data_IF_516943761601
#
_entry.id   IF_516943761601
#
_cell.length_a   1.000
_cell.length_b   1.000
_cell.length_c   1.000
_cell.angle_alpha   90.00
_cell.angle_beta   90.00
_cell.angle_gamma   90.00
#
_symmetry.space_group_name_H-M   'P 1'
#
loop_
_entity.id
_entity.type
_entity.pdbx_description
1 polymer ?
#
# COMPACT_ATOMS: atom_id res chain seq x y z
N UNK A 1 3.01 -21.53 -36.52
CA UNK A 1 3.60 -21.60 -34.88
C UNK A 1 3.52 -19.52 -35.38
N UNK A 2 2.54 -19.30 -34.81
CA UNK A 2 2.44 -17.32 -34.65
C UNK A 2 2.25 -17.55 -33.16
N UNK A 3 3.19 -17.02 -32.32
CA UNK A 3 3.13 -16.17 -30.77
C UNK A 3 2.23 -14.84 -31.01
N UNK A 4 0.71 -14.77 -30.75
CA UNK A 4 0.87 -13.53 -30.61
C UNK A 4 1.00 -13.07 -29.23
N UNK A 5 1.61 -12.31 -28.74
CA UNK A 5 2.51 -11.68 -27.99
C UNK A 5 1.54 -10.32 -27.51
N UNK A 6 0.25 -10.33 -26.37
CA UNK A 6 -1.07 -9.51 -26.26
C UNK A 6 0.05 -8.60 -25.24
N UNK A 7 0.99 -7.74 -25.57
CA UNK A 7 1.32 -6.32 -24.88
C UNK A 7 -0.24 -5.60 -24.57
N UNK A 8 -0.90 -5.84 -23.18
CA UNK A 8 -1.69 -4.73 -22.67
C UNK A 8 -0.88 -4.00 -21.39
N UNK A 9 -0.91 -2.79 -22.33
CA UNK A 9 -0.44 -1.61 -21.82
C UNK A 9 -1.23 -1.78 -20.77
N UNK A 10 -0.33 -2.01 -18.82
CA UNK A 10 -0.10 -1.46 -17.75
C UNK A 10 -2.11 -0.84 -18.01
N UNK A 11 -2.33 -1.07 -16.22
CA UNK A 11 -2.77 -0.84 -15.34
C UNK A 11 -1.46 -0.40 -14.63
N UNK A 12 -0.52 0.10 -15.01
CA UNK A 12 0.10 1.33 -13.84
C UNK A 12 -0.39 1.47 -12.62
N UNK A 13 0.23 1.64 -11.76
CA UNK A 13 -0.30 2.01 -10.17
C UNK A 13 -0.41 3.29 -10.62
N UNK A 14 -1.53 3.18 -10.20
CA UNK A 14 -2.34 5.16 -10.23
C UNK A 14 -1.96 5.49 -8.96
N UNK A 15 -0.32 6.03 -9.23
CA UNK A 15 0.06 7.04 -8.42
C UNK A 15 -1.39 8.21 -8.69
N UNK A 16 -2.24 8.40 -8.04
CA UNK A 16 -3.36 9.55 -7.26
C UNK A 16 -2.34 10.54 -7.74
N UNK A 17 -2.26 10.88 -8.60
CA UNK A 17 -1.66 12.70 -9.04
C UNK A 17 -1.95 13.81 -8.65
N UNK A 18 -1.88 13.99 -7.51
CA UNK A 18 -1.90 15.43 -6.99
C UNK A 18 -2.52 16.71 -7.68
N UNK A 19 -3.51 17.09 -7.67
CA UNK A 19 -4.60 17.73 -8.80
C UNK A 19 -3.05 18.65 -8.80
N UNK A 20 -2.35 19.11 -9.72
CA UNK A 20 -2.02 20.33 -10.35
C UNK A 20 -2.79 20.25 -11.64
N UNK A 21 -3.80 21.59 -10.96
CA UNK A 21 -4.42 21.54 -12.54
C UNK A 21 -5.98 21.54 -12.43
N UNK A 22 -7.10 21.69 -11.69
CA UNK A 22 -7.93 22.26 -11.88
C UNK A 22 -7.82 23.32 -12.99
N UNK A 23 -7.50 22.71 -14.04
CA UNK A 23 -7.45 23.62 -15.54
C UNK A 23 -8.68 22.90 -15.98
N UNK A 24 -9.98 22.94 -15.93
CA UNK A 24 -11.31 22.18 -16.35
C UNK A 24 -10.95 21.01 -17.05
N UNK A 25 -10.85 19.96 -15.82
CA UNK A 25 -10.69 18.55 -16.57
C UNK A 25 -12.16 18.25 -16.87
N UNK A 26 -11.62 17.97 -17.98
CA UNK A 26 -13.33 17.27 -19.17
C UNK A 26 -14.28 16.73 -18.18
N UNK A 27 -15.31 16.97 -18.07
CA UNK A 27 -17.03 16.41 -17.03
C UNK A 27 -16.63 14.77 -17.20
N UNK A 28 -16.09 14.23 -18.15
CA UNK A 28 -16.05 12.73 -18.38
C UNK A 28 -14.80 12.48 -16.84
N UNK A 29 -13.63 12.95 -16.78
CA UNK A 29 -12.97 12.69 -15.91
C UNK A 29 -13.27 13.47 -14.72
N UNK A 30 -14.04 14.23 -14.14
CA UNK A 30 -14.67 14.38 -13.09
C UNK A 30 -15.78 13.12 -12.74
N UNK A 31 -16.39 12.67 -13.47
CA UNK A 31 -17.24 11.89 -13.25
C UNK A 31 -16.60 10.46 -12.59
N UNK A 32 -15.37 10.34 -13.56
CA UNK A 32 -14.61 9.26 -13.16
C UNK A 32 -13.96 9.31 -11.75
N UNK A 33 -13.90 10.06 -11.47
CA UNK A 33 -12.56 10.35 -10.01
C UNK A 33 -13.98 10.38 -8.89
N UNK A 34 -14.99 10.64 -9.54
CA UNK A 34 -16.29 10.82 -8.00
C UNK A 34 -16.61 8.57 -8.11
N UNK A 35 -16.86 8.46 -9.33
CA UNK A 35 -17.17 7.07 -9.28
C UNK A 35 -16.07 6.31 -8.61
N UNK A 36 -15.20 6.33 -8.81
CA UNK A 36 -13.97 6.11 -8.25
C UNK A 36 -13.74 5.99 -6.44
N UNK A 37 -14.18 7.01 -6.77
CA UNK A 37 -14.11 7.29 -4.68
C UNK A 37 -15.46 6.48 -4.34
N UNK A 38 -16.28 6.83 -4.88
CA UNK A 38 -17.72 6.07 -4.06
C UNK A 38 -17.35 4.35 -4.40
N UNK A 39 -16.81 3.95 -5.15
CA UNK A 39 -16.27 2.48 -5.46
C UNK A 39 -15.70 1.88 -4.18
N UNK A 40 -14.51 3.34 -4.01
CA UNK A 40 -13.35 2.54 -2.29
C UNK A 40 -14.37 2.85 -1.11
N UNK A 41 -15.36 3.86 -0.64
CA UNK A 41 -16.01 3.72 0.16
C UNK A 41 -17.03 2.77 0.17
N UNK A 42 -17.69 2.26 -0.85
CA UNK A 42 -18.60 1.13 -0.58
C UNK A 42 -18.17 0.06 -0.60
N UNK A 43 -16.14 -0.02 -0.75
CA UNK A 43 -15.55 -1.46 -0.56
C UNK A 43 -14.99 -1.18 1.06
N UNK A 44 -14.81 0.05 1.69
CA UNK A 44 -14.58 0.29 2.45
C UNK A 44 -16.46 -0.32 3.70
N UNK A 45 -17.60 0.14 2.80
CA UNK A 45 -18.67 -0.39 3.62
C UNK A 45 -18.41 -2.26 3.64
N UNK A 46 -18.05 -2.62 2.91
CA UNK A 46 -18.40 -4.09 2.42
C UNK A 46 -16.90 -4.73 3.76
N UNK A 47 -16.35 -4.34 3.69
CA UNK A 47 -14.99 -4.62 4.85
C UNK A 47 -15.52 -4.27 6.62
N UNK A 48 -16.76 -3.67 6.56
CA UNK A 48 -17.29 -3.10 7.51
C UNK A 48 -16.39 -2.00 8.08
N UNK A 49 -15.47 -1.37 8.09
CA UNK A 49 -14.94 -0.41 7.55
C UNK A 49 -15.52 0.75 7.40
N UNK A 50 -16.93 1.39 7.31
CA UNK A 50 -17.62 2.28 7.09
C UNK A 50 -17.27 3.79 7.92
N UNK A 51 -17.92 2.95 9.48
CA UNK A 51 -17.60 4.15 10.95
C UNK A 51 -16.66 4.55 10.76
N UNK A 52 -15.64 3.83 10.89
CA UNK A 52 -13.61 4.25 10.85
C UNK A 52 -13.47 5.34 9.99
N UNK A 53 -14.23 5.05 8.71
CA UNK A 53 -14.13 6.26 7.49
C UNK A 53 -14.95 7.65 8.19
N UNK A 54 -16.11 7.40 8.10
CA UNK A 54 -16.88 8.33 8.39
C UNK A 54 -16.00 8.88 10.65
N UNK A 55 -15.80 8.36 11.33
CA UNK A 55 -14.98 9.29 12.64
C UNK A 55 -13.34 9.55 11.69
N UNK A 56 -12.40 8.78 10.77
CA UNK A 56 -11.68 9.71 10.44
C UNK A 56 -12.13 10.93 9.59
N UNK A 57 -12.65 10.75 8.56
CA UNK A 57 -13.65 12.52 8.19
C UNK A 57 -13.92 13.31 9.45
N UNK A 58 -14.47 13.01 10.48
CA UNK A 58 -14.66 13.74 11.39
C UNK A 58 -13.37 14.42 11.93
N UNK A 59 -12.48 13.66 11.99
CA UNK A 59 -10.75 14.08 12.98
C UNK A 59 -10.23 14.91 11.59
N UNK A 60 -10.36 14.92 10.59
CA UNK A 60 -9.58 15.57 9.73
C UNK A 60 -10.80 16.71 9.54
N UNK A 61 -12.17 16.90 9.15
CA UNK A 61 -12.60 18.25 9.71
C UNK A 61 -13.25 19.08 10.64
N UNK A 62 -12.35 18.45 11.92
CA UNK A 62 -12.27 19.35 13.36
C UNK A 62 -11.47 20.16 13.28
N UNK A 63 -10.44 20.29 12.05
CA UNK A 63 -9.05 21.81 12.04
C UNK A 63 -9.43 22.23 10.54
N UNK A 64 -8.99 23.33 10.37
CA UNK A 64 -8.75 23.99 9.08
C UNK A 64 -7.86 22.72 8.53
N UNK A 65 -7.79 22.52 7.30
CA UNK A 65 -7.78 21.62 6.09
C UNK A 65 -5.88 22.73 6.20
N UNK A 66 -4.63 21.34 6.53
CA UNK A 66 -3.31 21.93 6.35
C UNK A 66 -2.57 22.01 5.27
N UNK A 67 -2.33 23.58 4.82
CA UNK A 67 -1.70 23.85 3.35
C UNK A 67 -1.42 22.40 2.87
N UNK A 68 -1.17 22.14 1.77
CA UNK A 68 -0.52 21.12 1.18
C UNK A 68 0.91 21.37 0.39
N UNK A 69 1.44 20.18 0.42
CA UNK A 69 3.02 20.50 -0.26
C UNK A 69 3.24 19.41 -1.40
N UNK A 70 4.26 19.74 -2.51
CA UNK A 70 4.74 18.51 -3.04
C UNK A 70 5.65 17.99 -2.80
N UNK A 71 6.18 17.13 -3.73
CA UNK A 71 7.36 16.52 -3.54
C UNK A 71 8.65 17.09 -2.88
N UNK A 72 8.70 18.39 -3.33
CA UNK A 72 9.54 18.96 -3.01
C UNK A 72 9.53 19.55 -1.30
N UNK A 73 8.41 20.18 -1.03
CA UNK A 73 8.23 20.67 0.17
C UNK A 73 7.53 22.11 -0.10
N UNK A 74 7.07 22.13 -0.97
CA UNK A 74 6.44 23.49 -1.81
C UNK A 74 5.18 23.65 -1.54
N UNK A 75 4.64 24.50 -1.15
CA UNK A 75 3.03 24.99 -0.88
C UNK A 75 2.04 24.89 -2.12
N UNK A 76 0.98 24.23 -2.40
CA UNK A 76 0.34 24.31 -3.03
C UNK A 76 -0.56 25.20 -3.12
N UNK A 77 -1.22 25.94 -4.00
CA UNK A 77 -1.83 26.89 -4.30
C UNK A 77 -3.22 26.18 -4.11
N UNK A 78 -4.00 25.96 -3.39
CA UNK A 78 -5.31 25.37 -3.51
C UNK A 78 -6.73 26.13 -2.68
N UNK A 79 -7.40 26.25 -3.17
CA UNK A 79 -8.59 26.67 -2.19
C UNK A 79 -9.05 25.82 -1.00
N UNK A 80 -9.86 26.36 0.27
CA UNK A 80 -10.54 25.57 1.18
C UNK A 80 -10.80 24.70 0.88
N UNK A 81 -11.87 24.48 0.01
CA UNK A 81 -12.73 23.62 -0.53
C UNK A 81 -11.85 22.30 -1.45
N UNK A 82 -10.91 22.23 -2.27
CA UNK A 82 -10.06 21.77 -2.78
C UNK A 82 -8.78 20.46 -1.51
N UNK A 83 -8.58 21.28 0.00
CA UNK A 83 -7.90 20.77 0.34
C UNK A 83 -8.89 20.10 1.79
N UNK A 84 -10.00 20.46 1.79
CA UNK A 84 -10.99 19.66 1.96
C UNK A 84 -11.36 18.45 1.58
N UNK A 85 -11.62 18.16 0.43
CA UNK A 85 -11.56 16.86 -0.52
C UNK A 85 -10.38 16.12 -0.63
N UNK A 86 -8.97 16.58 -0.50
CA UNK A 86 -7.92 16.20 -0.31
C UNK A 86 -7.80 15.56 1.15
N UNK A 87 -8.02 16.42 2.12
CA UNK A 87 -8.19 15.32 3.53
C UNK A 87 -9.46 14.28 3.63
N UNK A 88 -10.71 14.30 2.51
CA UNK A 88 -11.23 13.22 2.91
C UNK A 88 -10.88 12.25 2.02
N UNK A 89 -10.42 12.09 0.77
CA UNK A 89 -9.44 11.39 -0.04
C UNK A 89 -8.40 10.43 1.19
N UNK A 90 -7.89 11.21 1.94
CA UNK A 90 -6.79 10.71 2.99
C UNK A 90 -7.49 10.17 3.96
N UNK A 91 -8.64 10.57 4.32
CA UNK A 91 -9.31 9.70 4.98
C UNK A 91 -9.95 8.23 4.35
N UNK A 92 -10.31 7.90 3.34
CA UNK A 92 -10.79 6.87 2.52
C UNK A 92 -9.03 6.11 2.66
N UNK A 93 -8.02 6.45 2.15
CA UNK A 93 -6.85 6.17 2.41
C UNK A 93 -6.42 5.46 3.37
N UNK A 94 -6.62 6.51 4.70
CA UNK A 94 -6.55 5.97 5.54
C UNK A 94 -7.32 4.54 6.57
N UNK A 95 -8.68 4.43 6.09
CA UNK A 95 -9.53 3.81 6.46
C UNK A 95 -9.32 2.22 5.43
N UNK A 96 -9.30 2.31 4.46
CA UNK A 96 -8.44 1.37 3.75
C UNK A 96 -7.11 0.80 3.90
N UNK A 97 -6.02 1.63 4.45
CA UNK A 97 -4.80 0.98 4.79
C UNK A 97 -5.34 0.25 6.58
N UNK A 98 -6.59 0.30 6.60
CA UNK A 98 -6.46 -0.13 8.47
C UNK A 98 -6.45 1.35 9.70
N UNK A 99 -6.29 1.90 9.18
CA UNK A 99 -6.21 3.21 10.41
C UNK A 99 -6.97 3.85 10.67
N UNK A 100 -7.47 4.44 12.20
CA UNK A 100 -8.36 4.72 13.03
C UNK A 100 -8.55 6.18 13.14
N UNK A 101 -9.47 6.62 14.14
CA UNK A 101 -9.20 8.04 14.53
C UNK A 101 -8.07 7.91 15.73
N UNK A 102 -8.51 6.93 16.25
CA UNK A 102 -7.37 6.79 17.89
C UNK A 102 -6.01 6.64 16.98
N UNK A 103 -5.50 5.70 16.22
CA UNK A 103 -4.60 5.71 15.13
C UNK A 103 -3.92 7.55 15.50
N UNK A 104 -4.75 7.98 14.40
CA UNK A 104 -4.48 9.50 14.31
C UNK A 104 -4.04 10.56 15.41
N UNK A 105 -4.82 10.05 16.56
CA UNK A 105 -4.82 11.12 17.86
C UNK A 105 -3.32 10.18 18.77
N UNK A 106 -3.09 9.24 18.52
CA UNK A 106 -1.53 8.54 18.73
C UNK A 106 -1.08 8.95 17.73
N UNK A 107 -0.20 9.09 16.68
CA UNK A 107 0.64 9.79 15.81
C UNK A 107 0.47 10.97 16.45
N UNK A 108 -0.38 11.82 16.79
CA UNK A 108 -0.48 13.80 16.57
C UNK A 108 0.51 13.42 18.02
N UNK A 109 0.55 13.06 19.03
CA UNK A 109 1.17 13.09 20.30
C UNK A 109 2.63 12.79 19.95
N UNK A 110 2.89 12.19 19.18
CA UNK A 110 3.88 12.33 18.64
C UNK A 110 4.77 12.84 17.38
N UNK A 111 3.97 14.07 17.34
CA UNK A 111 3.97 15.20 15.94
C UNK A 111 4.28 14.42 14.55
N UNK A 112 3.32 13.47 14.57
CA UNK A 112 3.01 12.90 13.10
C UNK A 112 1.71 13.06 12.56
N UNK A 113 1.82 13.62 11.48
CA UNK A 113 0.31 13.96 10.78
C UNK A 113 -0.29 12.74 9.96
N UNK A 114 -1.04 11.85 9.90
CA UNK A 114 -1.16 10.77 9.08
C UNK A 114 -1.85 11.15 7.70
N UNK A 115 -2.34 12.26 7.90
CA UNK A 115 -3.12 12.88 6.58
C UNK A 115 -2.15 12.95 5.75
N UNK A 116 -1.23 14.13 5.73
CA UNK A 116 -0.09 14.21 4.85
C UNK A 116 0.55 12.92 4.83
N UNK A 117 1.00 11.99 5.99
CA UNK A 117 1.74 10.95 5.59
C UNK A 117 1.42 10.12 4.68
N UNK A 118 -0.08 9.63 4.29
CA UNK A 118 -0.67 8.67 3.64
C UNK A 118 -0.75 9.17 2.23
N UNK A 119 -0.91 10.38 2.07
CA UNK A 119 -0.87 11.31 0.93
C UNK A 119 0.85 10.66 0.10
N UNK A 120 1.76 11.69 1.39
CA UNK A 120 3.14 11.24 0.76
C UNK A 120 3.05 9.77 0.16
N UNK A 121 2.50 9.02 1.18
CA UNK A 121 2.48 7.06 0.20
C UNK A 121 1.82 7.35 -0.67
N UNK A 122 0.76 7.69 -1.15
CA UNK A 122 -0.17 7.29 -2.65
C UNK A 122 0.76 8.55 -3.85
N UNK A 123 1.08 9.65 -3.14
CA UNK A 123 1.67 10.36 -4.24
C UNK A 123 3.23 9.75 -4.65
N UNK A 124 3.88 8.76 -4.12
CA UNK A 124 5.27 7.69 -4.15
C UNK A 124 6.17 8.71 -3.49
N UNK A 125 6.19 9.82 -2.49
CA UNK A 125 7.15 10.60 -2.41
C UNK A 125 7.51 10.49 -0.71
N UNK A 126 6.47 9.32 -0.19
CA UNK A 126 7.12 8.84 1.78
C UNK A 126 8.58 8.06 1.40
N UNK A 127 9.20 8.54 2.54
CA UNK A 127 10.30 7.74 2.82
C UNK A 127 10.42 6.07 2.87
N UNK A 128 11.23 5.27 3.05
CA UNK A 128 11.51 4.10 3.87
C UNK A 128 10.55 3.87 5.28
N UNK A 129 11.10 4.59 5.92
CA UNK A 129 10.70 4.75 7.31
C UNK A 129 8.77 4.96 7.33
N UNK A 130 8.34 5.90 6.76
CA UNK A 130 7.18 6.45 5.94
C UNK A 130 6.28 5.25 5.92
N UNK A 131 6.37 4.51 4.80
CA UNK A 131 6.01 3.65 4.01
C UNK A 131 6.29 2.40 4.83
N UNK A 132 7.11 2.23 5.66
CA UNK A 132 7.32 0.88 6.81
C UNK A 132 5.84 1.29 7.58
N UNK A 133 5.63 2.46 7.94
CA UNK A 133 4.76 2.98 8.95
C UNK A 133 3.26 2.94 8.51
N UNK A 134 3.07 2.92 7.17
CA UNK A 134 1.89 3.17 6.68
C UNK A 134 1.19 1.19 6.16
N UNK A 135 2.60 0.80 6.20
CA UNK A 135 2.18 -1.25 6.69
C UNK A 135 1.57 -1.73 8.08
N UNK A 136 0.72 -2.63 7.62
CA UNK A 136 0.35 -3.32 8.60
C UNK A 136 0.70 -4.41 9.45
N UNK A 137 2.16 -4.81 8.55
CA UNK A 137 3.09 -5.76 8.63
C UNK A 137 4.54 -5.62 8.23
N UNK A 138 5.21 -5.42 8.96
CA UNK A 138 6.84 -5.27 8.60
C UNK A 138 7.43 -6.79 8.95
N UNK A 139 8.10 -7.14 8.06
CA UNK A 139 8.91 -8.40 8.27
C UNK A 139 10.03 -9.11 7.70
N UNK A 140 10.97 -9.94 8.62
CA UNK A 140 11.82 -10.38 7.42
C UNK A 140 11.32 -11.58 6.71
N UNK A 141 11.01 -12.76 5.88
CA UNK A 141 10.98 -13.41 5.50
C UNK A 141 11.62 -14.48 4.06
N UNK A 142 11.65 -15.81 4.16
CA UNK A 142 11.90 -16.44 2.65
C UNK A 142 10.99 -16.43 2.01
N UNK A 143 11.37 -16.11 0.48
CA UNK A 143 10.59 -16.39 -0.38
C UNK A 143 10.53 -17.88 -0.81
N UNK A 144 9.35 -18.44 -0.65
CA UNK A 144 9.21 -19.60 -1.87
C UNK A 144 9.05 -19.87 -3.17
N UNK A 145 8.43 -20.44 -3.84
CA UNK A 145 8.34 -20.96 -5.23
C UNK A 145 7.00 -20.27 -5.19
N UNK A 146 6.71 -19.51 -6.63
CA UNK A 146 5.20 -19.02 -6.50
C UNK A 146 4.05 -20.42 -7.12
N UNK A 147 2.95 -20.32 -6.07
CA UNK A 147 1.82 -21.09 -6.15
C UNK A 147 0.87 -21.05 -7.08
N UNK A 148 1.11 -21.57 -8.12
CA UNK A 148 0.04 -21.06 -9.49
C UNK A 148 -1.32 -22.43 -9.53
N UNK A 149 -2.09 -21.85 -10.85
CA UNK A 149 -3.10 -23.03 -11.08
C UNK A 149 -4.13 -23.42 -9.72
N UNK A 150 -4.48 -22.54 -8.85
CA UNK A 150 -5.28 -22.45 -7.78
C UNK A 150 -6.02 -21.30 -8.59
N UNK A 151 -7.77 -21.76 -8.37
CA UNK A 151 -8.59 -21.20 -8.47
C UNK A 151 -8.85 -19.68 -7.01
N UNK A 152 -8.30 -18.54 -7.03
CA UNK A 152 -8.08 -17.59 -6.35
C UNK A 152 -9.56 -17.35 -6.26
N UNK A 153 -10.26 -17.32 -4.75
CA UNK A 153 -11.58 -15.98 -4.69
C UNK A 153 -11.24 -14.66 -4.96
N UNK A 154 -10.10 -14.08 -4.39
CA UNK A 154 -9.48 -12.88 -4.00
C UNK A 154 -8.85 -11.92 -5.50
N UNK A 155 -9.46 -12.73 -6.86
CA UNK A 155 -9.22 -12.52 -7.82
C UNK A 155 -8.30 -12.80 -8.35
N UNK A 156 -6.96 -12.71 -7.99
CA UNK A 156 -5.27 -12.86 -7.97
C UNK A 156 -5.35 -14.12 -8.81
N UNK A 157 -4.17 -13.88 -9.50
CA UNK A 157 -3.90 -15.12 -10.13
C UNK A 157 -2.83 -16.00 -9.80
N UNK A 158 -2.31 -16.10 -8.83
CA UNK A 158 -0.95 -16.45 -8.00
C UNK A 158 -0.39 -15.86 -6.52
N UNK A 159 0.18 -16.64 -5.55
CA UNK A 159 0.86 -15.96 -4.84
C UNK A 159 2.28 -16.47 -4.01
N UNK A 160 2.72 -15.70 -3.77
CA UNK A 160 4.05 -16.52 -3.34
C UNK A 160 4.11 -16.55 -2.12
N UNK A 161 4.22 -17.79 -1.18
CA UNK A 161 4.02 -17.70 0.37
C UNK A 161 6.06 -17.16 0.63
N UNK A 162 5.22 -16.64 1.35
CA UNK A 162 6.54 -15.95 2.66
C UNK A 162 6.62 -16.16 4.07
N UNK A 163 8.36 -17.10 4.18
CA UNK A 163 7.79 -17.78 5.28
C UNK A 163 8.73 -17.13 6.67
N UNK A 164 7.95 -16.08 7.66
CA UNK A 164 8.40 -15.09 8.15
C UNK A 164 9.60 -15.23 9.14
N UNK A 165 11.01 -14.69 9.40
CA UNK A 165 12.16 -15.26 9.95
C UNK A 165 11.83 -14.19 11.33
N UNK A 166 11.66 -12.88 10.81
CA UNK A 166 11.54 -11.86 11.92
C UNK A 166 10.54 -11.17 11.89
N UNK A 167 9.84 -10.39 12.85
CA UNK A 167 8.61 -9.53 12.71
C UNK A 167 9.58 -8.10 13.74
N UNK A 168 8.96 -6.65 12.49
CA UNK A 168 9.69 -5.49 13.15
C UNK A 168 8.30 -4.59 13.35
N UNK A 169 7.19 -5.27 12.85
CA UNK A 169 5.63 -4.63 12.56
C UNK A 169 4.90 -6.04 12.65
N UNK A 170 3.61 -5.64 13.58
CA UNK A 170 2.75 -6.19 13.60
C UNK A 170 2.59 -7.63 13.92
N UNK A 171 1.23 -8.54 13.97
CA UNK A 171 1.34 -9.86 14.84
C UNK A 171 1.90 -10.96 13.79
N UNK A 172 2.80 -11.01 13.38
CA UNK A 172 3.42 -12.39 12.24
C UNK A 172 4.79 -12.56 13.16
N UNK A 173 4.77 -14.09 13.61
CA UNK A 173 5.57 -14.82 14.41
C UNK A 173 6.49 -15.03 13.25
N UNK A 174 7.87 -15.69 13.76
CA UNK A 174 8.71 -16.66 13.08
C UNK A 174 7.94 -17.80 12.84
N UNK A 175 7.91 -18.14 11.26
CA UNK A 175 7.41 -19.72 10.79
C UNK A 175 6.00 -19.81 10.49
N UNK A 176 5.47 -17.95 10.40
CA UNK A 176 4.46 -18.04 9.88
C UNK A 176 4.88 -17.47 8.39
N UNK A 177 3.15 -18.18 7.82
CA UNK A 177 3.53 -18.05 5.95
C UNK A 177 2.70 -16.45 5.94
N UNK A 178 2.61 -15.95 5.22
CA UNK A 178 2.51 -14.81 4.25
C UNK A 178 2.27 -14.62 2.62
N UNK A 179 1.35 -14.71 2.22
CA UNK A 179 0.74 -15.13 0.82
C UNK A 179 0.98 -13.52 0.11
N UNK A 180 2.28 -13.44 -0.51
CA UNK A 180 1.67 -12.06 -0.85
C UNK A 180 1.36 -12.25 -2.74
N UNK A 181 -0.11 -11.71 -2.96
CA UNK A 181 -0.90 -11.52 -4.22
C UNK A 181 -0.06 -11.44 -5.22
N UNK A 182 -0.46 -12.12 -6.27
CA UNK A 182 -0.17 -11.37 -7.74
C UNK A 182 -0.97 -11.41 -8.71
N UNK A 183 -1.46 -10.69 -9.43
CA UNK A 183 -1.83 -10.47 -10.43
C UNK A 183 -0.90 -11.86 -12.16
N UNK A 184 0.07 -11.56 -11.76
CA UNK A 184 0.65 -12.91 -12.89
C UNK A 184 0.17 -13.88 -12.60
N UNK A 185 0.26 -15.05 -12.91
CA UNK A 185 -0.64 -16.12 -13.21
C UNK A 185 -0.83 -16.71 -14.18
N UNK A 186 -1.70 -18.52 -13.89
CA UNK A 186 -2.33 -18.94 -15.18
C UNK A 186 -3.52 -18.23 -15.18
N UNK A 187 -4.39 -18.13 -16.74
CA UNK A 187 -5.43 -17.55 -16.63
C UNK A 187 -6.18 -18.71 -16.90
N UNK A 188 -7.80 -18.44 -16.91
CA UNK A 188 -8.88 -19.47 -16.98
C UNK A 188 -8.78 -20.55 -18.51
N UNK A 189 -8.06 -19.63 -19.12
CA UNK A 189 -7.93 -20.67 -21.09
C UNK A 189 -6.39 -21.48 -21.07
N UNK A 190 -5.45 -21.43 -19.68
CA UNK A 190 -4.36 -21.96 -19.85
C UNK A 190 -3.26 -20.85 -20.14
N UNK A 191 -3.33 -19.58 -20.42
CA UNK A 191 -2.43 -18.92 -21.17
C UNK A 191 -1.70 -18.62 -19.61
N UNK A 192 -0.32 -18.48 -19.55
CA UNK A 192 0.62 -17.51 -18.37
C UNK A 192 0.01 -15.92 -18.56
N UNK A 193 -0.38 -15.10 -17.72
CA UNK A 193 -0.41 -13.89 -17.46
C UNK A 193 1.00 -13.41 -16.98
N UNK A 194 1.73 -12.17 -17.24
CA UNK A 194 3.25 -12.08 -16.72
C UNK A 194 2.57 -10.72 -16.51
N UNK A 195 3.18 -9.74 -15.39
CA UNK A 195 2.37 -8.92 -15.37
C UNK A 195 3.66 -8.00 -14.87
N UNK A 196 4.49 -7.52 -16.01
CA UNK A 196 5.82 -6.97 -15.93
C UNK A 196 6.53 -6.10 -14.77
N UNK A 197 5.40 -5.01 -14.14
CA UNK A 197 5.44 -4.38 -13.06
C UNK A 197 5.45 -4.73 -11.43
N UNK A 198 5.37 -6.33 -11.62
CA UNK A 198 5.04 -7.17 -10.53
C UNK A 198 6.39 -7.68 -9.73
N UNK A 199 6.79 -7.29 -8.91
CA UNK A 199 8.17 -7.82 -8.03
C UNK A 199 8.30 -9.36 -8.58
N UNK A 200 9.47 -9.76 -8.71
CA UNK A 200 9.89 -10.79 -8.61
C UNK A 200 10.84 -11.09 -7.32
N UNK A 201 10.59 -12.42 -6.80
CA UNK A 201 11.38 -13.01 -5.75
C UNK A 201 12.24 -13.78 -6.05
N UNK A 202 13.12 -13.92 -5.63
CA UNK A 202 14.51 -15.42 -6.06
C UNK A 202 13.34 -16.64 -4.97
N UNK A 203 13.19 -17.57 -5.22
CA UNK A 203 12.56 -18.60 -3.99
C UNK A 203 13.96 -19.07 -3.23
N UNK A 204 13.85 -18.75 -1.81
CA UNK A 204 15.34 -18.77 -1.04
C UNK A 204 16.22 -18.22 -0.94
N UNK A 205 15.57 -16.68 -1.24
CA UNK A 205 16.33 -15.39 -0.81
C UNK A 205 15.48 -15.13 0.55
N UNK A 206 16.15 -14.29 0.90
CA UNK A 206 15.64 -13.53 2.44
C UNK A 206 15.57 -12.00 1.80
N UNK A 207 14.14 -11.30 2.20
CA UNK A 207 13.83 -10.36 2.12
C UNK A 207 13.09 -9.72 3.03
N UNK A 208 13.43 -8.15 3.16
CA UNK A 208 12.78 -7.28 4.16
C UNK A 208 11.37 -6.79 3.34
N UNK A 209 10.34 -6.93 3.98
CA UNK A 209 8.78 -7.04 3.55
C UNK A 209 8.27 -5.76 4.30
N UNK A 210 7.61 -4.91 3.59
CA UNK A 210 6.27 -4.00 4.47
C UNK A 210 5.44 -4.17 3.45
N UNK A 211 4.57 -4.88 4.15
CA UNK A 211 2.74 -5.61 3.61
C UNK A 211 2.20 -5.15 3.83
N UNK A 212 0.35 -5.18 3.04
CA UNK A 212 -0.50 -4.76 3.42
C UNK A 212 -1.31 -5.48 3.61
N UNK A 213 -2.19 -6.33 4.37
CA UNK A 213 -3.55 -6.86 4.29
C UNK A 213 -4.42 -5.96 3.61
N UNK A 214 -4.60 -5.09 4.97
CA UNK A 214 -5.65 -3.95 4.49
C UNK A 214 -5.59 -3.73 3.09
N UNK A 215 -4.72 -3.34 2.41
CA UNK A 215 -5.03 -3.09 1.26
C UNK A 215 -5.15 -3.86 -0.06
N UNK A 216 -4.71 -5.61 0.44
CA UNK A 216 -4.87 -6.48 -0.02
C UNK A 216 -6.41 -6.82 -0.11
N UNK A 217 -7.74 -6.18 1.14
CA UNK A 217 -8.64 -6.67 0.98
C UNK A 217 -9.67 -5.58 0.56
N UNK A 218 -9.09 -4.53 0.70
CA UNK A 218 -9.74 -3.19 0.11
C UNK A 218 -9.86 -3.17 -1.34
N UNK A 219 -8.84 -3.70 -2.27
CA UNK A 219 -8.84 -4.24 -3.48
C UNK A 219 -9.72 -5.49 -3.72
N UNK A 220 -9.55 -6.45 -3.00
CA UNK A 220 -10.64 -7.58 -3.24
C UNK A 220 -12.12 -6.72 -3.35
N UNK A 221 -12.04 -5.97 -2.37
CA UNK A 221 -13.56 -5.57 -2.00
C UNK A 221 -14.09 -4.76 -3.49
N UNK A 222 -13.01 -4.14 -3.46
CA UNK A 222 -13.16 -2.94 -4.64
C UNK A 222 -13.72 -3.89 -6.15
N UNK A 223 -13.27 -5.00 -6.25
CA UNK A 223 -13.20 -6.18 -7.11
C UNK A 223 -14.92 -6.54 -6.78
N UNK A 224 -15.33 -6.82 -5.71
CA UNK A 224 -16.29 -7.28 -5.21
C UNK A 224 -16.34 -9.04 -5.04
N UNK A 225 -14.60 -9.11 -4.89
CA UNK A 225 -14.01 -10.30 -4.37
C UNK A 225 -14.42 -10.82 -3.02
N UNK A 226 -14.06 -11.95 -2.77
CA UNK A 226 -14.00 -12.54 -1.50
C UNK A 226 -12.35 -13.04 -0.94
N UNK A 227 -12.10 -12.07 0.04
CA UNK A 227 -10.27 -12.33 0.40
C UNK A 227 -10.07 -13.91 0.63
N UNK A 228 -8.82 -14.49 0.37
CA UNK A 228 -8.37 -16.04 0.65
C UNK A 228 -8.32 -15.74 2.12
N UNK A 229 -8.78 -17.03 3.07
CA UNK A 229 -8.76 -17.13 4.36
C UNK A 229 -7.35 -17.48 5.16
N UNK A 230 -6.29 -17.96 4.17
CA UNK A 230 -4.78 -17.36 4.47
C UNK A 230 -4.49 -15.84 3.93
N UNK A 231 -3.47 -15.22 5.29
CA UNK A 231 -2.89 -14.43 5.23
C UNK A 231 -2.42 -14.04 3.75
N UNK A 232 -3.20 -13.06 3.11
CA UNK A 232 -2.82 -12.50 2.07
C UNK A 232 -2.13 -10.97 1.83
N UNK A 233 -1.52 -10.61 1.06
CA UNK A 233 -1.12 -9.33 1.47
C UNK A 233 -0.52 -8.45 0.08
N UNK A 234 -0.13 -7.46 -0.36
CA UNK A 234 0.28 -6.23 -1.25
C UNK A 234 1.91 -5.80 -0.70
N UNK A 235 2.49 -5.64 -1.58
CA UNK A 235 3.87 -5.45 -0.86
C UNK A 235 3.89 -3.67 -1.18
N UNK A 236 4.29 -2.61 -0.07
CA UNK A 236 4.40 -1.58 -0.62
C UNK A 236 6.03 -1.25 -0.54
N UNK A 237 7.01 -2.15 0.02
CA UNK A 237 8.54 -1.79 0.36
C UNK A 237 9.09 -3.38 0.54
N UNK A 238 10.23 -3.74 -0.52
CA UNK A 238 10.84 -4.63 -0.86
C UNK A 238 12.13 -4.85 -0.61
N UNK A 239 13.23 -4.82 -0.02
CA UNK A 239 14.35 -5.21 0.03
C UNK A 239 14.70 -6.22 0.26
N UNK A 240 16.02 -6.86 -0.27
CA UNK A 240 16.73 -8.10 -0.08
C UNK A 240 17.69 -8.00 0.68
N UNK A 241 17.75 -9.00 1.70
CA UNK A 241 18.63 -9.03 2.33
C UNK A 241 19.92 -10.27 2.32
N UNK A 242 20.81 -9.22 1.92
CA UNK A 242 21.93 -10.36 1.70
C UNK A 242 22.87 -11.26 3.18
N UNK A 243 23.54 -12.01 2.93
CA UNK A 243 23.98 -13.23 4.01
C UNK A 243 24.66 -11.77 5.42
N UNK A 244 25.18 -10.85 4.90
CA UNK A 244 25.62 -10.31 6.12
C UNK A 244 24.74 -9.41 6.70
N UNK A 245 23.49 -9.40 6.67
CA UNK A 245 22.52 -7.94 6.97
C UNK A 245 22.06 -6.97 6.41
N UNK A 246 22.98 -6.78 5.37
CA UNK A 246 22.91 -5.48 4.38
C UNK A 246 22.06 -5.71 3.28
N UNK A 247 21.04 -4.23 3.35
CA UNK A 247 19.64 -4.07 2.93
C UNK A 247 20.55 -3.59 1.08
N UNK A 248 20.35 -4.68 0.08
CA UNK A 248 20.03 -4.22 -1.14
C UNK A 248 19.56 -3.35 -1.70
N UNK A 249 19.12 -2.85 -2.51
CA UNK A 249 18.26 -2.04 -3.48
C UNK A 249 17.59 -3.33 -3.83
N UNK A 250 16.22 -3.99 -3.59
CA UNK A 250 15.75 -5.29 -3.57
C UNK A 250 14.38 -4.67 -5.03
N UNK A 251 13.44 -5.23 -5.45
CA UNK A 251 12.78 -5.41 -6.82
C UNK A 251 11.85 -3.95 -6.50
N UNK A 252 12.00 -3.41 -5.01
CA UNK A 252 10.89 -2.31 -4.72
C UNK A 252 11.36 -1.82 -3.44
N UNK A 253 12.28 -0.83 -3.91
CA UNK A 253 12.77 0.16 -2.44
C UNK A 253 11.94 1.39 -2.85
N UNK A 254 12.16 2.39 -1.59
CA UNK A 254 11.26 3.45 -2.01
C UNK A 254 12.11 4.42 -2.87
N UNK A 255 11.76 5.18 -3.45
CA UNK A 255 12.20 5.98 -4.17
C UNK A 255 12.55 7.59 -3.94
N UNK A 256 12.00 7.87 -2.66
CA UNK A 256 12.69 8.88 -1.74
C UNK A 256 12.81 8.61 -0.43
N UNK A 257 13.98 9.76 0.07
CA UNK A 257 14.68 10.00 1.02
C UNK A 257 15.95 8.58 0.90
N UNK A 258 16.19 8.10 2.25
CA UNK A 258 17.84 7.05 2.14
C UNK A 258 17.50 6.16 2.64
N UNK A 259 17.17 5.24 1.81
CA UNK A 259 17.29 3.90 1.60
C UNK A 259 18.11 3.32 3.15
N UNK A 260 17.10 2.26 3.88
CA UNK A 260 18.03 1.83 4.39
C UNK A 260 19.36 0.97 4.27
N UNK A 261 20.39 1.21 4.89
CA UNK A 261 22.03 0.34 4.67
C UNK A 261 22.22 -1.20 4.90
N UNK A 262 20.91 -1.60 6.14
CA UNK A 262 21.08 -2.57 7.15
C UNK A 262 19.61 -2.19 7.39
N UNK A 263 19.16 -3.87 8.42
CA UNK A 263 18.17 -3.94 9.04
C UNK A 263 18.04 -3.31 9.85
N UNK A 264 18.65 -2.73 10.94
CA UNK A 264 18.82 -2.23 11.96
C UNK A 264 18.81 -0.56 11.95
N UNK A 265 19.38 -0.13 10.76
CA UNK A 265 19.02 0.76 10.48
C UNK A 265 17.12 1.26 9.58
N UNK A 266 16.60 0.01 8.84
CA UNK A 266 15.04 -0.10 8.86
C UNK A 266 14.25 -0.08 10.27
N UNK A 267 14.80 -0.58 11.11
CA UNK A 267 14.09 -0.93 12.50
C UNK A 267 13.91 1.27 13.29
N UNK A 268 15.28 1.44 12.98
CA UNK A 268 15.55 2.52 13.27
C UNK A 268 14.67 3.84 12.85
N UNK A 269 14.57 3.64 11.66
CA UNK A 269 13.65 4.73 10.69
C UNK A 269 12.19 4.13 11.15
N UNK A 270 11.82 2.71 10.77
CA UNK A 270 10.70 2.44 11.35
C UNK A 270 10.16 3.10 12.71
N UNK A 271 10.76 3.10 13.75
CA UNK A 271 10.68 3.21 14.94
C UNK A 271 9.87 4.95 15.22
N UNK A 272 10.94 5.82 14.21
CA UNK A 272 11.03 7.07 14.19
C UNK A 272 9.19 7.12 14.34
N UNK A 273 8.55 6.49 13.61
CA UNK A 273 7.22 6.45 12.95
C UNK A 273 5.87 5.31 13.45
N UNK A 274 6.64 4.49 14.52
CA UNK A 274 5.68 3.10 15.07
C UNK A 274 5.22 3.34 15.84
N UNK A 275 3.69 3.26 16.07
CA UNK A 275 3.28 3.07 17.46
C UNK A 275 3.64 2.17 18.66
N UNK A 276 4.26 1.05 17.70
CA UNK A 276 4.59 0.04 18.66
C UNK A 276 5.97 0.00 19.34
N UNK A 277 5.69 0.37 21.11
CA UNK A 277 6.92 0.81 22.24
C UNK A 277 6.35 -0.15 23.08
N UNK A 278 6.34 -1.32 22.79
CA UNK A 278 6.61 -2.22 23.84
C UNK A 278 7.16 -3.38 23.69
#
# INVERSE_FOLDING_TARGET
MQRTLVFLALLSGAAVSLPAAVSAAPANELAQAQSHQQKRIQALSRRDRQGAYEALVATGDARPPAPLRDATGHVIDLSVEQRQAATREAAIDLAALGFTAADVSAYRKRDVDLFELVRKFFSGTASPGEQMAMADTVVIATAGPAVQGRTRLDGFLSAIPLTVVDSLKGSRTPGDTVYLARKSGLMPDGLLMEVSSEVALVPGKRYLLALSKNLYEQWTAEARKQPEAAFSALPFLIYEVSDGGALLAGPQPARSGANPKDIKTAERQLRTFSLDQH
#
